data_IF_974419489750
#
_entry.id   IF_974419489750
#
_cell.length_a   1.000
_cell.length_b   1.000
_cell.length_c   1.000
_cell.angle_alpha   90.00
_cell.angle_beta   90.00
_cell.angle_gamma   90.00
#
_symmetry.space_group_name_H-M   'P 1'
#
loop_
_entity.id
_entity.type
_entity.pdbx_description
1 polymer ?
#
# COMPACT_ATOMS: atom_id res chain seq x y z
N UNK A 1 9.57 -15.11 -13.59
CA UNK A 1 9.84 -15.23 -12.04
C UNK A 1 8.84 -14.47 -11.38
N UNK A 2 8.00 -14.93 -10.10
CA UNK A 2 7.62 -13.86 -9.65
C UNK A 2 7.67 -13.92 -8.21
N UNK A 3 8.69 -12.59 -7.76
CA UNK A 3 8.66 -12.84 -6.57
C UNK A 3 8.26 -11.88 -5.40
N UNK A 4 7.02 -13.14 -4.67
CA UNK A 4 6.69 -12.24 -4.02
C UNK A 4 6.93 -11.47 -2.75
N UNK A 5 7.84 -12.01 -2.15
CA UNK A 5 8.36 -11.08 -1.39
C UNK A 5 9.04 -9.75 -1.93
N UNK A 6 9.48 -9.18 -3.08
CA UNK A 6 9.74 -8.03 -3.24
C UNK A 6 8.60 -7.17 -3.35
N UNK A 7 7.58 -7.74 -3.88
CA UNK A 7 6.17 -6.97 -3.86
C UNK A 7 6.35 -6.43 -2.26
N UNK A 8 5.86 -6.98 -1.20
CA UNK A 8 5.91 -6.89 0.08
C UNK A 8 6.77 -5.66 0.29
N UNK A 9 8.20 -6.07 0.53
CA UNK A 9 8.92 -5.07 0.84
C UNK A 9 8.98 -3.65 0.16
N UNK A 10 9.15 -3.20 -1.26
CA UNK A 10 7.94 -2.61 -1.55
C UNK A 10 7.55 -1.74 -1.68
N UNK A 11 6.20 -2.27 -0.96
CA UNK A 11 4.92 -1.32 -0.97
C UNK A 11 5.38 -0.93 0.50
N UNK A 12 5.58 -1.92 1.80
CA UNK A 12 6.36 -1.52 2.99
C UNK A 12 7.06 -0.33 3.09
N UNK A 13 8.21 -0.27 2.31
CA UNK A 13 8.99 0.60 2.30
C UNK A 13 8.60 2.09 2.03
N UNK A 14 8.07 2.01 0.71
CA UNK A 14 7.36 2.76 -0.22
C UNK A 14 6.17 3.99 0.98
N UNK A 15 5.13 2.87 1.73
CA UNK A 15 4.31 3.51 2.16
C UNK A 15 4.65 3.54 3.62
N UNK A 16 6.07 3.26 4.43
CA UNK A 16 7.05 4.10 5.42
C UNK A 16 7.65 4.97 4.87
N UNK A 17 8.22 5.62 3.30
CA UNK A 17 9.24 6.56 3.37
C UNK A 17 7.68 8.35 3.33
N UNK A 18 6.84 7.37 1.85
CA UNK A 18 5.49 8.52 1.58
C UNK A 18 4.50 8.93 2.83
N UNK A 19 4.50 7.46 3.38
CA UNK A 19 2.80 7.90 5.04
C UNK A 19 1.76 7.50 3.97
N UNK A 20 1.00 7.91 4.08
CA UNK A 20 -0.46 7.49 3.91
C UNK A 20 -0.70 8.13 2.42
N UNK A 21 -0.91 6.71 1.94
CA UNK A 21 -0.96 7.02 0.07
C UNK A 21 -2.05 6.18 -0.58
N UNK A 22 -2.16 6.13 -1.58
CA UNK A 22 -4.09 5.68 -2.76
C UNK A 22 -3.29 4.83 -3.38
N UNK A 23 -3.98 3.46 -3.86
CA UNK A 23 -3.24 2.62 -4.60
C UNK A 23 -2.53 2.59 -5.80
N UNK A 24 -3.21 4.33 -5.75
CA UNK A 24 -2.74 4.59 -7.99
C UNK A 24 -1.49 5.30 -7.42
N UNK A 25 -1.69 5.85 -6.32
CA UNK A 25 0.27 6.32 -5.92
C UNK A 25 1.03 5.28 -5.63
N UNK A 26 0.87 4.35 -4.56
CA UNK A 26 1.48 3.02 -5.10
C UNK A 26 2.13 2.53 -6.02
N UNK A 27 1.14 1.70 -6.95
CA UNK A 27 1.55 1.86 -8.89
C UNK A 27 3.07 2.36 -8.90
N UNK A 28 1.98 3.90 -9.32
CA UNK A 28 3.59 4.72 -9.60
C UNK A 28 4.72 4.85 -8.83
N UNK A 29 4.70 5.17 -7.87
CA UNK A 29 5.76 4.89 -7.32
C UNK A 29 6.58 3.75 -7.08
N UNK A 30 6.35 2.59 -7.09
CA UNK A 30 6.50 0.96 -7.01
C UNK A 30 6.66 0.59 -8.09
N UNK A 31 6.67 1.06 -9.15
CA UNK A 31 6.50 0.59 -10.52
C UNK A 31 5.41 -0.58 -10.77
N UNK A 32 4.81 -0.64 -9.84
CA UNK A 32 3.73 -2.20 -9.68
C UNK A 32 2.65 -1.82 -10.48
N UNK A 33 1.83 -3.16 -11.12
CA UNK A 33 0.59 -2.97 -11.35
C UNK A 33 -0.25 -3.17 -10.15
N UNK A 34 -1.39 -2.51 -10.58
CA UNK A 34 -2.65 -2.35 -9.51
C UNK A 34 -2.90 -4.33 -8.97
N UNK A 35 -2.68 -5.20 -9.07
CA UNK A 35 -3.03 -6.04 -9.07
C UNK A 35 -2.08 -6.85 -7.86
N UNK A 36 -0.56 -6.28 -7.88
CA UNK A 36 0.75 -7.00 -7.16
C UNK A 36 0.50 -5.98 -5.91
N UNK A 37 -0.57 -4.55 -6.23
CA UNK A 37 -0.55 -3.68 -4.86
C UNK A 37 -1.71 -4.47 -4.00
N UNK A 38 -2.56 -5.03 -4.64
CA UNK A 38 -3.79 -5.24 -4.07
C UNK A 38 -3.34 -6.78 -3.14
N UNK A 39 -2.59 -7.44 -3.80
CA UNK A 39 -1.92 -8.70 -3.19
C UNK A 39 -1.35 -8.41 -2.52
N UNK A 40 -0.36 -7.47 -2.46
CA UNK A 40 0.94 -6.84 -1.50
C UNK A 40 0.19 -6.43 -0.17
N UNK A 41 -1.22 -5.22 -0.40
CA UNK A 41 -2.00 -4.64 0.78
C UNK A 41 -2.63 -6.40 1.43
N UNK A 42 -2.95 -7.32 0.63
CA UNK A 42 -3.46 -8.58 1.31
C UNK A 42 -2.84 -9.25 2.08
N UNK A 43 -1.37 -9.60 1.70
CA UNK A 43 -0.26 -10.06 2.16
C UNK A 43 0.07 -9.61 3.70
N UNK A 44 0.04 -7.78 3.23
CA UNK A 44 0.51 -7.29 4.86
C UNK A 44 -0.48 -7.77 6.44
N UNK A 45 -2.03 -7.97 5.92
CA UNK A 45 -2.97 -8.25 6.58
C UNK A 45 -2.78 -9.27 6.87
N UNK A 46 -2.16 -10.61 6.24
CA UNK A 46 -2.19 -11.78 6.60
C UNK A 46 -0.57 -11.64 7.30
N UNK A 47 0.32 -11.29 7.22
CA UNK A 47 1.72 -11.31 7.77
C UNK A 47 1.26 -10.35 9.65
N UNK A 48 0.56 -9.88 9.77
CA UNK A 48 -0.07 -9.27 10.91
C UNK A 48 0.22 -7.82 10.71
N UNK A 49 0.41 -6.94 9.39
CA UNK A 49 0.91 -5.65 9.35
C UNK A 49 -0.26 -5.22 9.60
N UNK A 50 -0.50 -3.89 10.67
CA UNK A 50 -1.43 -2.91 10.77
C UNK A 50 -1.99 -1.97 9.50
N UNK A 51 -2.60 -2.26 8.62
CA UNK A 51 -2.95 -1.05 7.88
C UNK A 51 -4.18 -0.07 7.92
N UNK A 52 -4.77 0.83 7.79
CA UNK A 52 -5.05 1.80 8.20
C UNK A 52 -5.57 2.73 7.25
N UNK A 53 -6.75 2.80 6.80
CA UNK A 53 -7.34 3.85 5.57
C UNK A 53 -7.09 5.21 6.73
N UNK A 54 -6.84 6.05 6.10
CA UNK A 54 -6.20 7.46 6.77
C UNK A 54 -7.21 8.43 5.50
N UNK A 55 -8.56 8.80 6.19
CA UNK A 55 -9.37 9.56 6.11
C UNK A 55 -8.94 11.26 5.73
N UNK A 56 -8.40 11.48 4.74
CA UNK A 56 -8.34 13.06 4.15
C UNK A 56 -9.33 13.46 3.67
N UNK A 57 -10.00 14.28 5.06
CA UNK A 57 -11.33 15.52 4.43
C UNK A 57 -12.53 14.71 3.74
N UNK A 58 -13.62 15.47 4.36
CA UNK A 58 -15.41 15.26 3.73
C UNK A 58 -15.22 15.67 2.59
N UNK A 59 -15.40 14.57 1.35
CA UNK A 59 -15.67 14.56 0.34
C UNK A 59 -14.47 14.03 -0.65
N UNK A 60 -15.40 12.79 -1.36
CA UNK A 60 -14.67 12.15 -2.83
C UNK A 60 -13.68 12.03 -2.80
N UNK A 61 -12.13 12.21 -1.44
CA UNK A 61 -11.00 11.56 -1.83
C UNK A 61 -10.55 10.00 -1.69
N UNK A 62 -9.99 9.62 -2.77
CA UNK A 62 -9.60 7.83 -2.58
C UNK A 62 -8.87 7.41 -1.38
N UNK A 63 -9.60 6.74 -1.35
CA UNK A 63 -9.05 6.38 0.46
C UNK A 63 -7.83 5.90 0.54
N UNK A 64 -6.89 6.75 0.60
CA UNK A 64 -5.51 6.66 1.61
C UNK A 64 -5.21 5.40 2.34
N UNK A 65 -4.09 4.62 2.11
CA UNK A 65 -4.21 3.88 3.28
C UNK A 65 -2.51 4.08 3.67
N UNK A 66 -2.08 3.80 4.71
CA UNK A 66 -0.64 3.81 5.62
C UNK A 66 -0.86 2.66 6.82
N UNK A 67 0.56 2.30 7.09
CA UNK A 67 0.91 1.24 7.92
C UNK A 67 0.39 2.39 9.01
N UNK A 68 0.12 1.45 10.33
CA UNK A 68 -0.49 1.60 11.40
C UNK A 68 0.87 1.36 12.34
N UNK A 69 1.07 2.40 12.75
CA UNK A 69 2.83 2.54 13.78
C UNK A 69 2.07 1.12 14.83
#
# INVERSE_FOLDING_TARGET
>A
MFQPKSVLETITKTMKAKGAMTVDGLVAASGLTVHQVMQGMTLLRRDGVKIKAVRTSWGDSPCRWQLAN
#
